data_IF_980553942981
#
_entry.id   IF_980553942981
#
_cell.length_a   1.000
_cell.length_b   1.000
_cell.length_c   1.000
_cell.angle_alpha   90.00
_cell.angle_beta   90.00
_cell.angle_gamma   90.00
#
_symmetry.space_group_name_H-M   'P 1'
#
loop_
_entity.id
_entity.type
_entity.pdbx_description
1 polymer ?
#
# COMPACT_ATOMS: atom_id res chain seq x y z
N UNK A 1 13.54 10.01 -53.58
CA UNK A 1 14.24 8.98 -52.32
C UNK A 1 14.70 9.94 -51.76
N UNK A 2 14.13 10.16 -50.53
CA UNK A 2 14.73 11.58 -49.73
C UNK A 2 14.16 9.85 -48.12
N UNK A 3 15.73 8.93 -47.68
CA UNK A 3 15.54 8.37 -46.69
C UNK A 3 15.74 9.65 -45.11
N UNK A 4 14.65 9.46 -44.96
CA UNK A 4 14.74 10.76 -43.30
C UNK A 4 15.35 9.42 -42.21
N UNK A 5 16.32 9.85 -41.41
CA UNK A 5 16.63 8.96 -40.76
C UNK A 5 15.98 9.68 -38.71
N UNK A 6 15.21 9.22 -38.15
CA UNK A 6 14.85 9.75 -37.45
C UNK A 6 15.69 8.76 -36.00
N UNK A 7 17.04 9.57 -36.03
CA UNK A 7 17.69 9.37 -34.35
C UNK A 7 16.55 8.71 -33.29
N UNK A 8 16.17 7.91 -33.07
CA UNK A 8 15.13 7.51 -31.78
C UNK A 8 16.21 6.99 -30.76
N UNK A 9 16.46 8.31 -29.77
CA UNK A 9 17.39 8.05 -28.77
C UNK A 9 16.80 7.21 -27.76
N UNK A 10 16.27 6.18 -28.03
CA UNK A 10 15.69 5.06 -26.69
C UNK A 10 16.44 4.79 -25.60
N UNK A 11 16.55 5.27 -24.48
CA UNK A 11 17.03 5.31 -23.31
C UNK A 11 16.97 3.96 -22.74
N UNK A 12 17.48 3.14 -22.87
CA UNK A 12 17.60 1.76 -22.43
C UNK A 12 16.70 1.73 -20.88
N UNK A 13 15.61 2.45 -20.14
CA UNK A 13 14.91 2.38 -19.19
C UNK A 13 14.26 3.23 -19.47
N UNK A 14 13.08 2.91 -20.48
CA UNK A 14 11.88 2.76 -20.65
C UNK A 14 11.19 2.20 -19.47
N UNK A 15 11.05 2.58 -18.32
CA UNK A 15 10.19 2.16 -17.37
C UNK A 15 8.67 2.40 -17.80
N UNK A 16 8.07 2.06 -18.77
CA UNK A 16 6.71 2.85 -18.96
C UNK A 16 6.17 1.80 -17.60
N UNK A 17 6.31 2.18 -16.33
CA UNK A 17 5.35 2.00 -15.25
C UNK A 17 3.51 2.22 -15.81
N UNK A 18 2.99 1.49 -16.15
CA UNK A 18 1.99 0.67 -16.71
C UNK A 18 0.81 2.15 -16.38
N UNK A 19 -0.06 3.03 -17.29
CA UNK A 19 -0.87 3.63 -17.30
C UNK A 19 -2.41 2.98 -17.68
N UNK A 20 -2.24 1.89 -17.94
CA UNK A 20 -3.44 1.17 -18.31
C UNK A 20 -3.45 -0.18 -17.44
N UNK A 21 -3.26 -0.75 -16.18
CA UNK A 21 -3.56 -1.83 -15.43
C UNK A 21 -4.98 -2.12 -15.65
N UNK A 22 -5.30 -2.81 -16.08
CA UNK A 22 -7.02 -2.84 -15.73
C UNK A 22 -7.39 -3.41 -14.02
N UNK A 23 -8.04 -2.82 -13.47
CA UNK A 23 -8.74 -2.97 -12.14
C UNK A 23 -8.45 -4.42 -12.04
N UNK A 24 -7.92 -5.40 -10.89
CA UNK A 24 -8.31 -6.65 -10.80
C UNK A 24 -9.86 -6.50 -9.58
N UNK A 25 -10.89 -5.85 -9.67
CA UNK A 25 -12.20 -6.32 -8.65
C UNK A 25 -11.99 -7.28 -7.63
N UNK A 26 -11.02 -8.32 -7.88
CA UNK A 26 -10.72 -9.28 -6.64
C UNK A 26 -9.62 -9.01 -5.90
N UNK A 27 -8.84 -8.12 -6.20
CA UNK A 27 -7.80 -7.80 -5.71
C UNK A 27 -7.33 -6.38 -5.26
N UNK A 28 -8.23 -5.45 -5.91
CA UNK A 28 -7.93 -4.19 -5.63
C UNK A 28 -9.75 -3.50 -4.78
N UNK A 29 -9.37 -2.46 -3.95
CA UNK A 29 -11.10 -1.96 -3.28
C UNK A 29 -10.77 -0.47 -4.01
N UNK A 30 -11.66 -0.59 -4.27
CA UNK A 30 -11.92 0.83 -4.71
C UNK A 30 -12.73 1.73 -3.39
N UNK A 31 -12.26 2.59 -2.68
CA UNK A 31 -12.99 3.12 -1.24
C UNK A 31 -13.42 4.37 -1.87
N UNK A 32 -14.74 4.74 -1.23
CA UNK A 32 -15.26 6.02 -1.16
C UNK A 32 -14.26 6.82 -0.21
N UNK A 33 -13.16 7.33 -0.38
CA UNK A 33 -12.25 8.32 0.33
C UNK A 33 -13.02 9.49 1.48
N UNK A 34 -13.97 9.50 0.99
CA UNK A 34 -14.14 11.08 2.23
C UNK A 34 -15.18 10.45 3.04
N UNK A 35 -16.23 9.25 3.07
CA UNK A 35 -17.20 8.65 3.70
C UNK A 35 -16.10 7.00 4.29
N UNK A 36 -15.19 7.10 3.84
CA UNK A 36 -14.52 6.19 4.95
C UNK A 36 -13.55 6.74 5.61
N UNK A 37 -13.13 7.82 5.39
CA UNK A 37 -12.44 8.68 6.40
C UNK A 37 -12.99 9.25 7.29
N UNK A 38 -14.62 9.53 7.13
CA UNK A 38 -15.90 9.97 7.95
C UNK A 38 -15.77 8.73 9.42
N UNK A 39 -16.15 7.18 8.65
CA UNK A 39 -16.42 6.43 9.52
C UNK A 39 -15.49 6.21 10.39
N UNK A 40 -13.77 6.52 9.81
CA UNK A 40 -12.33 6.02 10.44
C UNK A 40 -12.57 6.76 11.70
N UNK A 41 -12.42 8.37 11.41
CA UNK A 41 -12.55 9.17 12.68
C UNK A 41 -13.85 9.16 13.65
N UNK A 42 -15.51 8.36 13.34
CA UNK A 42 -16.23 8.27 14.37
C UNK A 42 -15.48 6.94 14.91
N UNK A 43 -15.01 6.00 14.69
CA UNK A 43 -14.34 4.93 15.23
C UNK A 43 -13.38 5.55 16.32
N UNK A 44 -12.56 6.73 16.23
CA UNK A 44 -11.09 6.89 16.37
C UNK A 44 -12.01 7.79 17.75
N UNK A 45 -13.32 7.98 18.14
CA UNK A 45 -13.49 8.88 19.21
C UNK A 45 -14.17 8.01 20.15
N UNK A 46 -14.00 6.79 19.74
CA UNK A 46 -14.64 5.70 20.63
C UNK A 46 -13.92 5.68 21.94
N UNK A 47 -13.74 5.38 23.11
CA UNK A 47 -12.88 5.07 24.52
C UNK A 47 -13.37 3.51 24.64
N UNK A 48 -14.16 2.62 23.95
CA UNK A 48 -14.01 1.10 24.47
C UNK A 48 -13.39 0.51 23.41
N UNK A 49 -12.26 -0.58 23.37
CA UNK A 49 -11.72 -1.29 22.13
C UNK A 49 -12.51 -2.24 21.85
N UNK A 50 -13.50 -3.01 22.71
CA UNK A 50 -14.67 -3.70 21.90
C UNK A 50 -15.63 -2.77 20.82
N UNK A 51 -16.28 -1.90 21.12
CA UNK A 51 -16.42 -1.14 20.18
C UNK A 51 -15.73 -0.81 19.11
N UNK A 52 -14.54 -0.45 19.20
CA UNK A 52 -13.76 0.10 17.63
C UNK A 52 -13.89 -1.55 17.13
N UNK A 53 -13.27 -2.72 17.97
CA UNK A 53 -12.94 -4.01 17.07
C UNK A 53 -14.48 -4.55 16.27
N UNK A 54 -15.77 -3.81 16.78
CA UNK A 54 -17.49 -4.20 16.38
C UNK A 54 -16.88 -3.40 15.17
N UNK A 55 -16.87 -2.30 15.03
CA UNK A 55 -17.04 -1.48 14.15
C UNK A 55 -16.02 -1.80 12.97
N UNK A 56 -14.70 -1.88 13.26
CA UNK A 56 -13.73 -2.09 12.45
C UNK A 56 -14.34 -3.80 11.64
N UNK A 57 -15.02 -4.71 12.25
CA UNK A 57 -15.38 -5.94 11.99
C UNK A 57 -16.47 -5.75 11.24
N UNK A 58 -17.69 -5.17 11.12
CA UNK A 58 -18.24 -4.66 9.91
C UNK A 58 -17.54 -4.07 8.76
N UNK A 59 -17.12 -3.36 8.85
CA UNK A 59 -16.01 -3.07 7.69
C UNK A 59 -15.26 -3.94 7.00
N UNK A 60 -14.30 -4.79 7.83
CA UNK A 60 -14.42 -6.10 6.99
C UNK A 60 -15.18 -6.99 6.21
N UNK A 61 -16.17 -6.98 6.75
CA UNK A 61 -17.21 -8.27 6.13
C UNK A 61 -17.74 -6.96 5.08
N UNK A 62 -18.07 -5.79 5.07
CA UNK A 62 -18.26 -5.07 3.72
C UNK A 62 -17.55 -5.58 2.62
N UNK A 63 -16.15 -5.01 2.78
CA UNK A 63 -14.67 -5.30 2.45
C UNK A 63 -14.52 -7.03 1.33
N UNK A 64 -15.02 -7.64 2.25
CA UNK A 64 -15.03 -8.68 1.97
C UNK A 64 -16.34 -9.38 1.02
N UNK A 65 -17.22 -8.60 1.47
CA UNK A 65 -18.84 -9.06 0.61
C UNK A 65 -19.58 -7.56 0.45
N UNK A 66 -19.01 -6.76 -0.70
CA UNK A 66 -19.40 -5.68 -1.57
C UNK A 66 -20.80 -5.72 -1.23
N UNK A 67 -21.72 -6.61 -1.43
CA UNK A 67 -23.28 -6.46 -1.43
C UNK A 67 -24.00 -6.15 -0.27
N UNK A 68 -22.76 -6.47 1.22
CA UNK A 68 -23.39 -5.72 2.36
C UNK A 68 -22.99 -4.48 2.54
N UNK A 69 -22.60 -3.74 1.68
CA UNK A 69 -21.97 -2.03 1.58
C UNK A 69 -23.26 -0.91 1.94
N UNK A 70 -24.24 -1.30 2.87
CA UNK A 70 -25.01 -0.26 3.60
C UNK A 70 -24.98 1.00 3.69
N UNK A 71 -23.37 1.54 3.70
CA UNK A 71 -22.89 2.67 4.43
C UNK A 71 -22.30 3.68 2.72
N UNK A 72 -22.11 2.61 1.89
CA UNK A 72 -20.93 3.54 0.64
C UNK A 72 -19.87 3.51 0.73
N UNK A 73 -19.25 2.42 1.43
CA UNK A 73 -17.40 2.47 1.69
C UNK A 73 -16.77 2.32 0.13
N UNK A 74 -17.21 1.41 -0.10
CA UNK A 74 -17.02 1.54 -2.01
C UNK A 74 -17.67 1.58 -3.19
N UNK A 75 -17.07 2.47 -4.06
CA UNK A 75 -17.35 2.67 -5.45
C UNK A 75 -17.02 1.77 -6.20
N UNK A 76 -17.90 1.76 -7.40
CA UNK A 76 -18.08 0.70 -8.59
C UNK A 76 -17.20 1.59 -9.72
N UNK A 77 -16.60 2.95 -9.49
CA UNK A 77 -15.61 2.99 -10.63
C UNK A 77 -14.61 4.82 -10.28
N UNK A 78 -13.67 4.98 -11.10
CA UNK A 78 -12.68 6.26 -10.19
C UNK A 78 -13.66 7.18 -10.47
N UNK A 79 -14.27 7.96 -9.62
CA UNK A 79 -14.80 9.27 -9.44
C UNK A 79 -13.46 10.30 -8.84
N UNK A 80 -13.84 11.45 -8.44
CA UNK A 80 -12.66 12.53 -8.04
C UNK A 80 -12.39 11.86 -6.43
N UNK A 81 -13.24 11.35 -5.80
CA UNK A 81 -13.32 10.97 -4.52
C UNK A 81 -12.84 9.52 -4.32
N UNK A 82 -12.02 8.69 -4.59
CA UNK A 82 -11.88 7.52 -4.90
C UNK A 82 -10.06 7.10 -4.61
N UNK A 83 -9.81 6.34 -4.05
CA UNK A 83 -8.79 5.84 -2.98
C UNK A 83 -9.07 4.09 -3.71
N UNK A 84 -7.89 3.66 -4.35
CA UNK A 84 -7.89 2.42 -4.86
C UNK A 84 -6.30 1.84 -4.05
N UNK A 85 -6.82 0.81 -3.52
CA UNK A 85 -5.75 0.11 -2.61
C UNK A 85 -6.16 -1.27 -2.84
N UNK A 86 -4.60 -1.91 -2.59
CA UNK A 86 -4.57 -3.57 -2.57
C UNK A 86 -5.56 -4.67 -1.62
N UNK A 87 -6.69 -4.86 -2.11
CA UNK A 87 -7.89 -5.48 -0.73
C UNK A 87 -6.68 -6.27 0.06
N UNK A 88 -5.74 -7.29 -0.26
CA UNK A 88 -5.09 -8.17 0.66
C UNK A 88 -4.37 -6.51 1.86
N UNK A 89 -3.66 -5.94 1.71
CA UNK A 89 -2.90 -4.58 2.60
C UNK A 89 -4.05 -4.11 3.11
N UNK A 90 -5.36 -3.55 2.81
CA UNK A 90 -6.18 -3.04 3.55
C UNK A 90 -6.90 -4.33 4.28
N UNK A 91 -7.24 -5.17 4.37
CA UNK A 91 -7.92 -6.29 5.18
C UNK A 91 -6.96 -6.29 6.55
N UNK A 92 -5.19 -6.64 5.77
CA UNK A 92 -4.08 -6.60 6.69
C UNK A 92 -4.41 -5.46 8.15
N UNK A 93 -4.48 -4.55 7.16
CA UNK A 93 -4.46 -3.15 7.87
C UNK A 93 -5.84 -3.11 9.23
N UNK A 94 -6.88 -3.75 8.61
CA UNK A 94 -8.19 -3.58 9.15
C UNK A 94 -7.71 -4.58 10.20
N UNK A 95 -7.45 -5.86 10.29
CA UNK A 95 -7.25 -7.07 11.24
C UNK A 95 -6.50 -6.98 11.95
N UNK A 96 -5.21 -5.65 11.65
CA UNK A 96 -4.12 -5.67 12.81
C UNK A 96 -5.06 -4.71 14.05
N UNK A 97 -6.32 -3.34 13.45
CA UNK A 97 -6.59 -2.60 14.53
C UNK A 97 -7.58 -3.89 15.56
N UNK A 98 -8.23 -4.68 14.75
CA UNK A 98 -8.97 -5.87 15.59
C UNK A 98 -8.20 -6.55 16.70
N UNK A 99 -7.38 -7.08 15.92
CA UNK A 99 -6.26 -7.75 17.28
C UNK A 99 -5.92 -7.09 18.43
N UNK A 100 -5.36 -5.74 18.22
CA UNK A 100 -5.27 -5.22 19.03
C UNK A 100 -5.40 -4.97 21.00
N UNK A 101 -4.76 -4.98 21.80
CA UNK A 101 -5.18 -4.78 23.27
C UNK A 101 -5.47 -3.78 23.78
N UNK A 102 -5.14 -2.70 23.26
CA UNK A 102 -5.54 -1.09 24.09
C UNK A 102 -6.07 0.18 22.76
N UNK A 103 -7.04 0.51 23.51
CA UNK A 103 -7.11 1.99 22.99
C UNK A 103 -6.18 2.95 21.79
N UNK A 104 -5.18 3.15 22.71
CA UNK A 104 -4.14 4.09 22.11
C UNK A 104 -3.66 3.17 20.78
N UNK A 105 -3.26 2.25 21.17
CA UNK A 105 -2.52 1.35 19.41
C UNK A 105 -3.46 1.21 18.63
N UNK A 106 -5.14 0.81 19.14
CA UNK A 106 -6.07 0.90 17.88
C UNK A 106 -6.43 2.17 17.41
N UNK A 107 -6.39 3.19 17.87
CA UNK A 107 -6.21 4.51 17.20
C UNK A 107 -5.07 5.01 16.73
N UNK A 108 -3.88 4.54 17.00
CA UNK A 108 -2.59 4.34 16.19
C UNK A 108 -2.93 3.87 15.13
N UNK A 109 -3.48 2.75 14.81
CA UNK A 109 -3.40 1.81 13.39
C UNK A 109 -4.57 2.72 12.54
N UNK A 110 -5.40 3.05 13.38
CA UNK A 110 -6.53 4.07 12.89
C UNK A 110 -5.98 5.06 11.70
N UNK A 111 -5.22 5.95 12.63
CA UNK A 111 -5.21 7.30 12.44
C UNK A 111 -3.30 6.74 11.11
N UNK A 112 -2.87 5.96 11.09
CA UNK A 112 -2.04 4.98 10.23
C UNK A 112 -2.87 5.15 9.07
N UNK A 113 -3.82 4.05 8.92
CA UNK A 113 -4.94 3.90 7.74
C UNK A 113 -5.37 5.17 6.88
N UNK A 114 -5.78 6.09 8.25
CA UNK A 114 -5.98 7.42 7.55
C UNK A 114 -5.20 7.79 6.86
N UNK A 115 -3.55 8.14 7.42
CA UNK A 115 -2.67 8.65 6.65
C UNK A 115 -2.25 8.04 5.20
N UNK A 116 -2.28 6.35 5.05
CA UNK A 116 -2.37 5.74 3.83
C UNK A 116 -3.12 6.09 2.52
N UNK A 117 -4.17 6.71 2.90
CA UNK A 117 -5.30 7.35 2.31
C UNK A 117 -4.91 8.58 1.97
N UNK A 118 -4.89 9.66 3.04
CA UNK A 118 -4.69 10.92 2.37
C UNK A 118 -3.42 11.49 2.02
N UNK A 119 -2.48 10.96 2.53
CA UNK A 119 -0.96 11.38 2.53
C UNK A 119 -0.01 10.42 1.73
N UNK A 120 0.74 11.39 0.65
CA UNK A 120 2.00 10.42 0.08
C UNK A 120 2.89 10.99 1.09
N UNK A 121 4.02 10.60 1.09
CA UNK A 121 4.94 10.83 2.22
C UNK A 121 6.07 9.72 1.72
N UNK A 122 7.17 10.30 0.69
CA UNK A 122 8.01 9.73 -0.03
C UNK A 122 9.54 10.50 1.13
N UNK A 123 11.00 9.81 0.68
CA UNK A 123 12.24 10.16 1.01
C UNK A 123 12.91 10.99 0.34
N UNK A 124 13.76 11.17 0.73
CA UNK A 124 15.22 12.10 -0.20
C UNK A 124 15.87 11.35 -1.07
N UNK A 125 15.15 9.68 -0.72
CA UNK A 125 15.93 9.17 -1.75
C UNK A 125 15.57 8.07 -2.58
N UNK A 126 14.06 7.96 -2.21
CA UNK A 126 13.36 7.74 -3.30
C UNK A 126 11.76 8.12 -3.13
N UNK A 127 10.90 7.69 -4.25
CA UNK A 127 9.79 8.25 -4.49
C UNK A 127 8.56 7.28 -3.69
N UNK A 128 8.76 6.43 -3.01
CA UNK A 128 8.38 5.10 -2.61
C UNK A 128 6.94 5.78 -1.63
N UNK A 129 5.81 5.68 -1.61
CA UNK A 129 4.86 6.76 -0.74
C UNK A 129 5.07 5.15 0.89
N UNK A 130 6.12 6.05 1.22
CA UNK A 130 6.08 5.12 2.78
C UNK A 130 5.19 4.93 3.95
N UNK A 131 3.78 5.40 3.52
CA UNK A 131 1.93 4.95 3.94
C UNK A 131 1.50 4.46 3.24
N UNK A 132 2.03 3.76 2.13
CA UNK A 132 1.32 2.37 1.37
C UNK A 132 2.72 1.51 1.29
N UNK A 133 3.46 1.14 2.10
CA UNK A 133 4.62 0.34 1.24
C UNK A 133 4.56 -0.85 1.61
N UNK A 134 3.42 -1.10 2.12
CA UNK A 134 3.00 -3.02 1.83
C UNK A 134 2.62 -2.91 0.69
N UNK A 135 1.89 -1.84 -0.18
CA UNK A 135 1.35 -2.33 -1.42
C UNK A 135 2.58 -2.75 -2.32
N UNK A 136 3.79 -2.39 -2.42
CA UNK A 136 5.37 -3.06 -2.87
C UNK A 136 5.30 -3.81 -2.96
N UNK A 137 5.20 -5.16 -4.20
CA UNK A 137 5.51 -6.70 -3.74
C UNK A 137 7.35 -6.58 -3.72
N UNK A 138 8.11 -5.87 -4.17
CA UNK A 138 9.53 -5.93 -3.91
C UNK A 138 10.21 -5.36 -2.98
N UNK A 139 9.88 -4.95 -1.95
CA UNK A 139 9.75 -4.70 -0.87
C UNK A 139 9.98 -5.34 0.47
N UNK A 140 11.50 -5.99 0.67
CA UNK A 140 11.39 -7.19 1.66
C UNK A 140 11.74 -6.64 2.95
N UNK A 141 10.75 -6.62 4.11
CA UNK A 141 10.84 -6.57 5.40
C UNK A 141 11.48 -7.77 6.17
N UNK A 142 11.99 -8.94 5.38
CA UNK A 142 12.60 -10.02 6.32
C UNK A 142 13.76 -9.94 6.70
N UNK A 143 14.35 -11.02 7.33
CA UNK A 143 16.16 -10.97 7.71
C UNK A 143 16.62 -10.82 6.38
N UNK A 144 17.85 -10.23 6.37
CA UNK A 144 18.68 -10.04 5.35
C UNK A 144 19.00 -11.68 5.43
N UNK A 145 19.18 -12.88 6.24
CA UNK A 145 19.33 -14.21 5.97
C UNK A 145 18.61 -14.66 4.92
N UNK A 146 17.61 -14.48 4.38
CA UNK A 146 16.87 -14.69 3.06
C UNK A 146 18.20 -14.74 1.67
N UNK A 147 18.68 -13.62 1.80
CA UNK A 147 19.72 -13.36 0.08
C UNK A 147 20.96 -14.37 0.73
N UNK A 148 21.42 -14.75 -0.71
CA UNK A 148 21.92 -15.81 -0.71
C UNK A 148 23.61 -15.17 -0.36
N UNK A 149 24.27 -16.30 -0.18
CA UNK A 149 25.64 -15.38 -0.21
C UNK A 149 26.56 -14.98 -1.22
N UNK A 150 27.26 -14.03 -1.14
CA UNK A 150 27.99 -13.03 -2.01
C UNK A 150 28.55 -13.82 -3.02
N UNK A 151 28.29 -13.72 -4.06
CA UNK A 151 28.96 -13.93 -5.26
C UNK A 151 30.79 -13.99 -4.82
N UNK A 152 31.51 -15.00 -5.39
CA UNK A 152 32.93 -14.94 -4.83
C UNK A 152 33.60 -15.37 -6.20
N UNK A 153 32.60 -15.69 -7.43
CA UNK A 153 33.18 -15.76 -8.63
C UNK A 153 34.64 -14.80 -8.97
N UNK A 154 34.21 -13.38 -8.98
CA UNK A 154 34.97 -12.50 -9.42
C UNK A 154 35.82 -11.72 -8.85
N UNK A 155 37.12 -11.13 -8.91
CA UNK A 155 38.06 -10.26 -8.64
C UNK A 155 37.71 -9.03 -7.93
N UNK A 156 37.29 -9.57 -6.47
CA UNK A 156 36.77 -8.64 -5.55
C UNK A 156 38.09 -8.77 -4.33
N UNK A 157 39.22 -7.22 -5.03
CA UNK A 157 40.13 -7.10 -3.78
C UNK A 157 39.04 -6.87 -2.59
N UNK A 158 39.50 -7.21 -1.17
CA UNK A 158 38.90 -6.91 -0.02
C UNK A 158 39.14 -5.45 0.47
N UNK A 159 39.37 -4.61 -0.24
CA UNK A 159 39.49 -3.14 0.05
C UNK A 159 38.04 -2.13 -0.12
N UNK A 160 36.58 -2.77 -0.13
CA UNK A 160 35.96 -2.16 -0.58
C UNK A 160 34.90 -2.69 1.37
N UNK A 161 35.18 -2.18 2.28
CA UNK A 161 34.42 -2.93 3.03
C UNK A 161 33.53 -2.09 3.47
N UNK A 162 32.14 -2.27 3.06
CA UNK A 162 30.99 -1.71 2.52
C UNK A 162 30.16 -2.93 2.71
N UNK A 163 29.11 -2.98 3.94
CA UNK A 163 27.95 -4.00 3.51
C UNK A 163 27.02 -3.92 3.19
N UNK A 164 27.49 -4.42 1.93
CA UNK A 164 26.45 -3.95 0.19
C UNK A 164 26.41 -6.09 0.09
N UNK A 165 24.79 -6.00 -0.19
CA UNK A 165 24.37 -6.80 -0.83
C UNK A 165 23.96 -6.57 -2.05
N UNK A 166 24.77 -7.19 -2.99
CA UNK A 166 24.64 -6.99 -4.68
C UNK A 166 23.55 -7.29 -5.30
#
# INVERSE_FOLDING_TARGET
MVANMKDNNITLFDFNSGSDEKIDWKKEAIINQNIFLEVLSKIEELQENNKIKFEIHKIIEIIRNPIKDNFGLLNISHNGDTAIIKKEVLLEDLNQIVEVQTIERAKYYINRLKKSLTEIKTSKINDLNLNRWKEYNDILTESLWILDKRDKSGAHNAGYWGNFIP
#
